data_IF_522264042239
#
_entry.id   IF_522264042239
#
_cell.length_a   1.000
_cell.length_b   1.000
_cell.length_c   1.000
_cell.angle_alpha   90.00
_cell.angle_beta   90.00
_cell.angle_gamma   90.00
#
_symmetry.space_group_name_H-M   'P 1'
#
loop_
_entity.id
_entity.type
_entity.pdbx_description
1 polymer ?
#
# COMPACT_ATOMS: atom_id res chain seq x y z
N UNK A 1 -12.20 52.03 -34.29
CA UNK A 1 -10.64 52.27 -33.12
C UNK A 1 -11.07 51.51 -31.64
N UNK A 2 -10.38 50.47 -31.54
CA UNK A 2 -10.85 50.31 -29.68
C UNK A 2 -9.28 50.15 -29.83
N UNK A 3 -9.21 51.46 -28.59
CA UNK A 3 -8.86 51.48 -28.03
C UNK A 3 -8.29 50.63 -26.62
N UNK A 4 -7.22 49.89 -26.94
CA UNK A 4 -6.22 49.66 -25.68
C UNK A 4 -7.14 48.99 -24.11
N UNK A 5 -8.26 48.48 -24.35
CA UNK A 5 -8.77 48.17 -23.04
C UNK A 5 -7.73 47.60 -21.65
N UNK A 6 -7.50 48.51 -21.07
CA UNK A 6 -6.75 48.69 -19.83
C UNK A 6 -6.19 46.99 -19.08
N UNK A 7 -4.98 47.03 -19.29
CA UNK A 7 -4.49 45.46 -18.38
C UNK A 7 -5.48 45.36 -17.53
N UNK A 8 -5.94 45.68 -16.25
CA UNK A 8 -6.36 45.71 -15.05
C UNK A 8 -7.85 45.33 -15.39
N UNK A 9 -8.53 45.93 -16.80
CA UNK A 9 -9.78 45.72 -16.90
C UNK A 9 -9.65 43.93 -17.91
N UNK A 10 -8.59 43.79 -18.46
CA UNK A 10 -8.86 42.28 -19.21
C UNK A 10 -8.81 41.25 -18.27
N UNK A 11 -8.26 41.49 -17.02
CA UNK A 11 -7.55 40.58 -15.93
C UNK A 11 -9.48 40.81 -15.02
N UNK A 12 -9.96 41.40 -15.07
CA UNK A 12 -11.21 42.18 -14.53
C UNK A 12 -12.32 40.94 -14.81
N UNK A 13 -12.36 41.59 -16.64
CA UNK A 13 -12.82 40.47 -17.30
C UNK A 13 -12.54 39.02 -17.37
N UNK A 14 -11.37 38.50 -17.32
CA UNK A 14 -11.24 37.12 -17.30
C UNK A 14 -11.46 36.25 -16.01
N UNK A 15 -11.57 37.31 -14.89
CA UNK A 15 -11.86 36.43 -13.39
C UNK A 15 -13.48 36.14 -13.27
N UNK A 16 -14.19 37.20 -13.69
CA UNK A 16 -15.47 37.20 -14.23
C UNK A 16 -16.06 36.30 -15.18
N UNK A 17 -15.58 36.00 -16.34
CA UNK A 17 -15.70 34.84 -16.97
C UNK A 17 -15.25 33.34 -16.30
N UNK A 18 -14.33 33.29 -15.58
CA UNK A 18 -13.91 32.01 -14.59
C UNK A 18 -14.78 31.98 -12.99
N UNK A 19 -15.14 32.78 -13.00
CA UNK A 19 -16.79 33.10 -12.14
C UNK A 19 -17.78 32.48 -12.28
N UNK A 20 -18.27 32.68 -13.16
CA UNK A 20 -19.35 32.45 -13.88
C UNK A 20 -19.12 31.12 -14.78
N UNK A 21 -18.11 30.38 -15.08
CA UNK A 21 -18.34 29.05 -15.46
C UNK A 21 -18.10 28.35 -13.92
N UNK A 22 -17.54 28.45 -13.15
CA UNK A 22 -17.48 27.69 -12.21
C UNK A 22 -18.84 28.06 -11.12
N UNK A 23 -19.92 28.72 -10.79
CA UNK A 23 -20.78 29.18 -10.03
C UNK A 23 -21.78 29.48 -10.74
N UNK A 24 -21.99 29.76 -12.13
CA UNK A 24 -23.36 30.06 -12.86
C UNK A 24 -23.40 31.79 -12.23
N UNK A 25 -23.12 32.49 -11.87
CA UNK A 25 -23.34 33.56 -11.28
C UNK A 25 -22.10 34.84 -10.92
N UNK A 26 -21.88 35.76 -11.44
CA UNK A 26 -20.54 36.80 -11.39
C UNK A 26 -21.13 37.98 -10.23
N UNK A 27 -20.44 37.85 -9.00
CA UNK A 27 -20.89 38.56 -7.75
C UNK A 27 -20.01 39.68 -7.63
N UNK A 28 -20.69 41.04 -8.20
CA UNK A 28 -19.85 42.49 -8.74
C UNK A 28 -19.64 42.99 -7.12
N UNK A 29 -18.73 43.06 -6.84
CA UNK A 29 -18.20 43.95 -5.75
C UNK A 29 -17.56 43.50 -4.16
N UNK A 30 -17.63 41.86 -4.81
CA UNK A 30 -16.33 40.94 -3.49
C UNK A 30 -15.22 40.75 -4.29
N UNK A 31 -14.29 41.72 -4.21
CA UNK A 31 -12.53 41.72 -4.16
C UNK A 31 -12.29 40.77 -2.99
N UNK A 32 -12.01 39.45 -3.27
CA UNK A 32 -11.32 38.70 -2.37
C UNK A 32 -10.09 38.90 -2.10
N UNK A 33 -9.52 39.44 -1.27
CA UNK A 33 -7.95 40.15 -0.89
C UNK A 33 -7.08 38.88 -1.48
N UNK A 34 -5.99 39.55 -2.01
CA UNK A 34 -5.13 38.46 -2.30
C UNK A 34 -4.44 37.30 -1.64
N UNK A 35 -4.20 37.90 -0.06
CA UNK A 35 -4.14 37.20 1.22
C UNK A 35 -5.16 35.72 1.27
N UNK A 36 -6.33 36.10 1.23
CA UNK A 36 -7.87 35.36 1.11
C UNK A 36 -7.52 34.27 -0.19
N UNK A 37 -7.52 34.70 -0.96
CA UNK A 37 -6.85 33.68 -1.87
C UNK A 37 -5.75 33.22 -1.97
N UNK A 38 -5.30 33.58 -1.61
CA UNK A 38 -3.72 32.43 -1.51
C UNK A 38 -3.88 31.88 -0.62
N UNK A 39 -5.03 31.79 0.93
CA UNK A 39 -5.32 30.93 2.24
C UNK A 39 -6.23 29.63 1.13
N UNK A 40 -6.84 30.33 0.28
CA UNK A 40 -7.89 29.13 -0.19
C UNK A 40 -7.14 28.29 -0.84
N UNK A 41 -5.96 28.49 -1.55
CA UNK A 41 -4.96 27.94 -2.97
C UNK A 41 -4.61 26.80 -1.75
N UNK A 42 -4.08 27.74 -0.74
CA UNK A 42 -3.23 26.62 0.23
C UNK A 42 -4.48 25.01 0.85
N UNK A 43 -5.38 25.91 1.18
CA UNK A 43 -6.71 25.26 2.08
C UNK A 43 -6.47 24.08 1.04
N UNK A 44 -7.24 24.68 -0.66
CA UNK A 44 -7.48 23.52 -1.65
C UNK A 44 -6.57 22.76 -1.71
N UNK A 45 -5.47 22.73 -1.99
CA UNK A 45 -3.97 22.17 -2.15
C UNK A 45 -3.79 20.75 -0.49
N UNK A 46 -3.99 21.58 0.15
CA UNK A 46 -3.84 20.62 1.35
C UNK A 46 -5.13 19.35 1.41
N UNK A 47 -6.48 19.74 1.12
CA UNK A 47 -7.40 19.02 1.27
C UNK A 47 -7.47 18.03 -0.69
N UNK A 48 -6.95 18.46 -1.28
CA UNK A 48 -6.54 17.48 -2.32
C UNK A 48 -5.40 16.79 -2.15
N UNK A 49 -4.35 17.19 -0.96
CA UNK A 49 -2.86 16.03 -0.91
C UNK A 49 -3.99 15.20 -0.21
N UNK A 50 -4.55 15.17 0.83
CA UNK A 50 -5.37 14.66 1.96
C UNK A 50 -6.38 13.91 1.19
N UNK A 51 -7.20 14.18 0.71
CA UNK A 51 -8.00 13.44 -0.95
C UNK A 51 -7.37 12.21 -1.06
N UNK A 52 -6.40 12.33 -2.27
CA UNK A 52 -5.93 11.07 -2.45
C UNK A 52 -5.13 10.32 -1.54
N UNK A 53 -4.53 11.10 -0.35
CA UNK A 53 -3.97 9.78 0.72
C UNK A 53 -5.41 9.23 1.03
N UNK A 54 -6.60 9.31 1.42
CA UNK A 54 -7.78 9.06 1.88
C UNK A 54 -7.88 8.03 0.63
N UNK A 55 -8.36 8.07 -0.86
CA UNK A 55 -8.72 7.41 -1.68
C UNK A 55 -7.10 6.43 -2.45
N UNK A 56 -6.18 6.72 -1.43
CA UNK A 56 -5.23 5.42 -1.33
C UNK A 56 -5.15 4.82 -0.46
N UNK A 57 -6.12 5.44 0.40
CA UNK A 57 -6.06 4.37 1.98
C UNK A 57 -7.60 3.60 1.56
N UNK A 58 -8.06 4.07 0.74
CA UNK A 58 -9.55 2.65 0.74
C UNK A 58 -9.27 1.75 -0.89
N UNK A 59 -8.43 1.87 -1.14
CA UNK A 59 -7.60 0.59 -2.37
C UNK A 59 -7.25 -0.13 -1.87
N UNK A 60 -6.53 -0.43 -0.35
CA UNK A 60 -6.20 -1.64 -0.07
C UNK A 60 -6.66 -2.97 -0.49
N UNK A 61 -6.17 -4.12 -0.96
CA UNK A 61 -6.38 -4.92 -1.59
C UNK A 61 -7.20 -5.98 -0.36
N UNK A 62 -8.32 -6.39 -0.50
CA UNK A 62 -9.19 -7.14 0.43
C UNK A 62 -9.23 -8.49 0.60
N UNK A 63 -8.46 -9.49 1.39
CA UNK A 63 -7.75 -10.51 1.40
C UNK A 63 -9.13 -11.37 1.95
N UNK A 64 -9.12 -12.62 1.71
CA UNK A 64 -10.62 -13.63 2.36
C UNK A 64 -10.00 -13.59 3.71
N UNK A 65 -10.93 -13.69 4.88
CA UNK A 65 -11.25 -14.18 6.26
C UNK A 65 -11.18 -15.51 6.16
N UNK A 66 -10.37 -15.73 7.38
CA UNK A 66 -10.13 -17.30 7.91
C UNK A 66 -8.31 -17.38 8.23
N UNK A 67 -8.28 -18.63 8.68
CA UNK A 67 -7.24 -19.23 8.84
C UNK A 67 -6.32 -19.50 7.69
N UNK A 68 -4.97 -18.80 7.87
CA UNK A 68 -4.03 -18.36 6.60
C UNK A 68 -2.68 -18.03 7.39
N UNK A 69 -1.70 -19.50 6.36
CA UNK A 69 -0.42 -19.00 6.11
C UNK A 69 0.20 -18.43 5.25
N UNK A 70 0.99 -17.24 5.55
CA UNK A 70 1.49 -16.43 5.11
C UNK A 70 3.30 -16.51 4.85
N UNK A 71 3.87 -16.39 3.67
CA UNK A 71 5.27 -15.98 3.73
C UNK A 71 5.81 -14.33 3.34
N UNK A 72 6.29 -13.98 3.72
CA UNK A 72 6.80 -12.50 3.80
C UNK A 72 7.93 -12.56 3.43
N UNK A 73 8.59 -10.77 2.78
CA UNK A 73 9.75 -11.15 2.70
C UNK A 73 10.15 -9.33 2.86
N UNK A 74 11.35 -8.80 3.13
CA UNK A 74 11.58 -7.39 3.31
C UNK A 74 12.39 -7.27 1.93
N UNK A 75 11.90 -6.18 0.99
CA UNK A 75 12.41 -5.45 0.50
C UNK A 75 13.84 -4.44 0.63
N UNK A 76 13.52 -3.90 1.36
CA UNK A 76 14.71 -3.26 2.15
C UNK A 76 16.30 -3.91 2.56
N UNK A 77 16.32 -4.94 2.86
CA UNK A 77 17.31 -5.99 3.73
C UNK A 77 18.17 -6.36 2.27
N UNK A 78 19.48 -5.96 2.14
CA UNK A 78 20.31 -6.73 1.33
C UNK A 78 20.20 -8.23 1.45
N UNK A 79 20.15 -8.89 2.46
CA UNK A 79 20.32 -10.11 2.80
C UNK A 79 18.67 -10.86 2.12
N UNK A 80 18.93 -11.65 1.15
CA UNK A 80 17.78 -12.63 1.05
C UNK A 80 17.26 -13.39 2.45
N UNK A 81 16.00 -12.48 3.07
CA UNK A 81 15.31 -13.40 4.51
C UNK A 81 13.71 -13.12 3.93
N UNK A 82 13.45 -14.27 4.31
CA UNK A 82 11.68 -14.62 4.27
C UNK A 82 11.33 -14.65 5.93
N UNK A 83 10.41 -14.80 6.35
CA UNK A 83 9.74 -15.24 7.08
C UNK A 83 8.21 -15.62 7.34
N UNK A 84 7.64 -17.09 7.75
CA UNK A 84 6.95 -17.55 7.42
C UNK A 84 5.74 -16.84 8.76
N UNK A 85 4.47 -17.21 8.59
CA UNK A 85 3.54 -16.62 9.54
C UNK A 85 2.44 -17.53 9.62
N UNK A 86 1.43 -17.55 10.45
CA UNK A 86 0.30 -18.18 10.65
C UNK A 86 -0.66 -16.75 11.15
N UNK A 87 -2.10 -17.21 10.32
CA UNK A 87 -2.98 -16.06 11.24
C UNK A 87 -4.23 -16.22 11.24
N UNK A 88 -5.61 -16.29 12.43
CA UNK A 88 -6.52 -17.36 12.14
C UNK A 88 -7.63 -16.51 11.79
N UNK A 89 -7.70 -15.01 11.47
CA UNK A 89 -8.82 -14.34 11.68
C UNK A 89 -8.86 -13.79 10.26
N UNK A 90 -7.79 -12.69 10.19
CA UNK A 90 -7.72 -11.77 9.30
C UNK A 90 -6.38 -11.29 8.63
N UNK A 91 -5.44 -11.92 7.84
CA UNK A 91 -4.46 -11.97 7.09
C UNK A 91 -4.30 -10.21 6.76
N UNK A 92 -5.75 -9.31 6.53
CA UNK A 92 -4.79 -7.79 6.46
C UNK A 92 -4.29 -7.38 7.62
N UNK A 93 -4.95 -7.06 8.84
CA UNK A 93 -4.66 -6.73 10.14
C UNK A 93 -3.21 -7.30 10.31
N UNK A 94 -2.81 -8.51 10.09
CA UNK A 94 -1.72 -9.06 10.48
C UNK A 94 -0.42 -8.22 9.51
N UNK A 95 -0.73 -8.34 8.62
CA UNK A 95 0.03 -7.14 7.31
C UNK A 95 0.26 -6.05 7.16
N UNK A 96 -0.87 -5.41 8.28
CA UNK A 96 -0.89 -4.02 8.28
C UNK A 96 0.25 -3.89 9.84
N UNK A 97 0.34 -4.38 10.65
CA UNK A 97 1.41 -4.54 11.61
C UNK A 97 2.36 -4.75 11.20
N UNK A 98 2.72 -6.08 10.07
CA UNK A 98 4.49 -6.40 9.49
C UNK A 98 4.45 -4.52 9.05
N UNK A 99 3.57 -4.20 8.20
CA UNK A 99 3.98 -2.72 7.71
C UNK A 99 4.30 -1.62 8.41
N UNK A 100 3.71 -1.60 9.46
CA UNK A 100 4.11 -0.76 10.42
C UNK A 100 5.63 -0.72 11.29
N UNK A 101 6.18 -1.69 11.28
CA UNK A 101 7.13 -2.38 11.73
C UNK A 101 8.37 -2.04 9.89
N UNK A 102 8.25 -2.48 9.22
CA UNK A 102 8.72 -2.68 7.89
C UNK A 102 7.65 -2.54 6.82
N UNK A 103 8.30 -0.92 6.17
CA UNK A 103 7.42 -0.65 5.09
C UNK A 103 7.01 -1.06 4.06
N UNK A 104 8.40 -1.84 3.64
CA UNK A 104 8.14 -2.56 2.33
C UNK A 104 8.43 -3.84 2.57
N UNK A 105 7.58 -4.46 3.21
CA UNK A 105 7.31 -6.04 3.61
C UNK A 105 6.23 -6.28 2.39
N UNK A 106 7.06 -7.09 1.74
CA UNK A 106 6.13 -7.96 0.79
C UNK A 106 5.90 -9.13 0.80
N UNK A 107 4.54 -9.06 0.06
CA UNK A 107 3.63 -10.88 0.45
C UNK A 107 4.12 -11.87 -0.86
N UNK A 108 4.74 -13.12 -1.02
CA UNK A 108 5.29 -13.24 -1.35
C UNK A 108 4.25 -14.90 -1.60
N UNK A 109 3.67 -15.32 -0.32
CA UNK A 109 2.77 -16.32 -0.63
C UNK A 109 1.60 -16.68 0.41
N UNK A 110 0.42 -16.89 -0.06
CA UNK A 110 -0.23 -17.13 0.93
C UNK A 110 -1.17 -18.25 0.82
N UNK A 111 -1.78 -18.88 1.68
CA UNK A 111 -2.25 -19.80 1.22
C UNK A 111 -3.74 -20.21 2.96
N UNK A 112 -4.58 -20.59 2.30
CA UNK A 112 -6.00 -20.24 3.40
C UNK A 112 -5.98 -21.94 3.68
N UNK A 113 -6.51 -22.48 5.04
CA UNK A 113 -6.03 -23.67 5.13
C UNK A 113 -6.25 -23.87 6.76
N UNK A 114 -7.77 -24.81 7.12
CA UNK A 114 -7.91 -24.65 8.57
C UNK A 114 -6.39 -25.18 9.63
N UNK A 115 -5.72 -26.12 9.18
CA UNK A 115 -4.89 -26.57 9.96
C UNK A 115 -3.31 -25.65 9.76
N UNK A 116 -3.41 -24.29 9.50
CA UNK A 116 -2.35 -23.17 8.82
C UNK A 116 -1.35 -22.88 10.31
N UNK A 117 -1.90 -23.07 11.73
CA UNK A 117 -1.44 -23.50 12.67
C UNK A 117 0.50 -24.32 12.75
N UNK A 118 -0.48 -25.52 11.99
CA UNK A 118 0.79 -26.49 12.28
C UNK A 118 1.33 -26.92 11.19
N UNK A 119 1.01 -25.77 10.24
CA UNK A 119 1.43 -25.77 8.53
C UNK A 119 2.77 -24.83 9.43
N UNK A 120 2.38 -23.76 10.46
CA UNK A 120 3.52 -22.67 10.36
C UNK A 120 4.48 -23.76 11.33
N UNK A 121 3.81 -24.60 12.33
CA UNK A 121 4.94 -25.51 13.36
C UNK A 121 5.72 -26.16 12.43
N UNK A 122 5.37 -26.57 11.66
CA UNK A 122 5.95 -28.03 10.78
C UNK A 122 7.32 -27.30 10.05
N UNK A 123 7.09 -25.92 9.32
CA UNK A 123 7.72 -25.41 8.30
C UNK A 123 9.42 -24.44 9.39
N UNK A 124 8.26 -23.82 10.38
CA UNK A 124 9.60 -23.65 11.17
C UNK A 124 10.63 -24.20 12.02
N UNK A 125 10.16 -25.94 12.09
CA UNK A 125 10.69 -27.06 12.66
C UNK A 125 11.81 -27.59 11.60
N UNK A 126 11.15 -27.55 10.22
CA UNK A 126 11.95 -28.22 9.42
C UNK A 126 12.97 -27.26 8.94
N UNK A 127 12.91 -25.70 9.03
CA UNK A 127 13.50 -24.86 8.56
C UNK A 127 14.74 -24.29 9.68
N UNK A 128 14.68 -25.18 11.08
CA UNK A 128 15.21 -24.52 12.13
C UNK A 128 16.56 -24.62 11.53
N UNK A 129 17.75 -25.03 11.08
CA UNK A 129 19.10 -24.35 10.85
C UNK A 129 19.20 -23.21 9.82
N UNK A 130 17.65 -22.74 9.34
CA UNK A 130 17.81 -21.31 8.63
C UNK A 130 17.67 -20.59 9.20
N UNK A 131 16.64 -20.84 10.15
CA UNK A 131 16.43 -19.60 11.19
C UNK A 131 17.45 -18.70 11.78
N UNK A 132 17.21 -17.65 11.55
CA UNK A 132 18.21 -16.81 12.92
C UNK A 132 16.94 -15.77 13.55
N UNK A 133 18.08 -15.24 15.09
CA UNK A 133 16.79 -14.66 15.63
C UNK A 133 15.25 -15.28 15.96
N UNK A 134 15.57 -16.21 16.96
CA UNK A 134 13.93 -17.25 17.15
C UNK A 134 12.75 -16.27 17.82
N UNK A 135 13.22 -15.04 18.04
CA UNK A 135 12.07 -14.19 18.62
C UNK A 135 11.76 -13.43 17.49
N UNK A 136 12.09 -13.58 16.39
CA UNK A 136 11.57 -12.51 14.74
C UNK A 136 11.29 -13.45 13.78
N UNK A 137 11.99 -15.13 14.04
CA UNK A 137 11.87 -15.80 13.51
C UNK A 137 12.37 -15.59 11.72
N UNK A 138 13.36 -15.25 11.11
CA UNK A 138 13.67 -14.98 9.78
C UNK A 138 14.05 -16.35 9.65
N UNK A 139 14.19 -16.48 8.51
CA UNK A 139 15.06 -17.81 7.76
C UNK A 139 15.70 -17.00 6.54
N UNK A 140 17.23 -17.40 6.85
CA UNK A 140 18.07 -17.10 6.08
C UNK A 140 18.38 -17.83 5.14
N UNK A 141 19.41 -17.32 4.08
CA UNK A 141 20.47 -18.55 3.20
C UNK A 141 19.14 -19.54 2.42
N UNK A 142 17.82 -19.07 1.91
CA UNK A 142 17.17 -19.22 1.04
C UNK A 142 16.03 -18.54 0.53
N UNK A 143 15.69 -18.76 -0.42
CA UNK A 143 14.97 -18.03 -1.34
C UNK A 143 13.22 -17.99 -0.95
N UNK A 144 12.28 -17.08 -1.21
CA UNK A 144 10.91 -17.46 -1.22
C UNK A 144 10.34 -18.75 -1.71
N UNK A 145 10.87 -18.46 -2.77
CA UNK A 145 10.61 -19.70 -3.82
C UNK A 145 10.42 -21.15 -3.69
N UNK A 146 11.82 -21.38 -3.20
CA UNK A 146 12.49 -22.30 -2.14
C UNK A 146 11.45 -22.90 -1.02
N UNK A 147 11.40 -22.06 -0.01
CA UNK A 147 9.93 -21.97 1.14
C UNK A 147 9.04 -22.24 0.33
N UNK A 148 8.46 -21.61 -0.63
CA UNK A 148 6.86 -22.01 -0.80
C UNK A 148 6.82 -23.56 -1.61
N UNK A 149 8.00 -23.81 -2.47
CA UNK A 149 8.22 -25.53 -3.06
C UNK A 149 7.85 -26.23 -1.87
N UNK A 150 8.51 -25.77 -0.64
CA UNK A 150 8.56 -26.92 0.23
C UNK A 150 7.19 -27.06 0.99
N UNK A 151 6.91 -25.85 1.55
CA UNK A 151 5.29 -25.38 1.40
C UNK A 151 4.52 -26.11 1.35
N UNK A 152 3.91 -26.25 -0.05
CA UNK A 152 3.64 -26.93 -1.04
C UNK A 152 3.60 -28.53 -0.99
N UNK A 153 4.90 -29.05 -1.12
CA UNK A 153 5.12 -30.70 -0.45
C UNK A 153 4.73 -30.95 0.52
N UNK A 154 4.87 -30.54 1.43
CA UNK A 154 3.71 -30.32 3.14
C UNK A 154 2.61 -30.16 2.88
N UNK A 155 2.00 -29.64 2.18
CA UNK A 155 0.54 -29.57 1.68
C UNK A 155 -0.18 -30.77 0.99
N UNK A 156 0.79 -31.39 0.12
CA UNK A 156 0.48 -32.21 -0.68
C UNK A 156 1.14 -33.42 0.07
N UNK A 157 1.82 -33.88 0.75
CA UNK A 157 2.08 -35.02 1.38
C UNK A 157 0.86 -35.17 2.19
N UNK A 158 0.73 -33.82 3.09
CA UNK A 158 -0.70 -34.29 4.49
C UNK A 158 -1.74 -34.42 3.59
N UNK A 159 -2.18 -34.09 2.41
CA UNK A 159 -3.17 -34.12 1.41
C UNK A 159 -4.95 -33.37 2.58
N UNK A 160 -3.92 -32.47 2.93
CA UNK A 160 -4.85 -30.96 3.63
C UNK A 160 -5.62 -30.28 2.20
N UNK A 161 -6.61 -29.89 2.55
CA UNK A 161 -7.51 -28.44 1.75
C UNK A 161 -7.04 -27.34 1.79
N UNK A 162 -6.49 -26.91 0.70
CA UNK A 162 -6.61 -25.11 0.94
C UNK A 162 -6.46 -24.59 -0.37
N UNK A 163 -6.52 -23.78 -0.33
CA UNK A 163 -6.99 -22.62 -1.28
C UNK A 163 -5.73 -21.24 -1.27
N UNK A 164 -4.78 -21.43 -2.39
CA UNK A 164 -3.86 -20.37 -2.73
C UNK A 164 -4.18 -18.68 -3.28
N UNK A 165 -4.11 -17.68 -2.97
CA UNK A 165 -4.44 -16.36 -3.41
C UNK A 165 -3.39 -16.25 -4.50
N UNK A 166 -4.13 -15.78 -5.59
CA UNK A 166 -3.70 -15.71 -7.09
C UNK A 166 -3.85 -14.35 -7.06
N UNK A 167 -4.51 -12.96 -6.10
CA UNK A 167 -4.51 -11.80 -6.29
C UNK A 167 -3.40 -11.17 -5.37
N UNK A 168 -2.20 -11.83 -5.06
CA UNK A 168 -1.54 -10.84 -3.89
C UNK A 168 -0.58 -10.36 -5.06
N UNK A 169 -0.49 -10.13 -6.09
CA UNK A 169 0.12 -9.03 -6.46
C UNK A 169 -0.47 -7.63 -6.83
N UNK A 170 -1.63 -7.59 -6.57
CA UNK A 170 -2.47 -6.68 -6.68
C UNK A 170 -1.66 -5.87 -5.10
N UNK A 171 -2.01 -6.68 -4.13
CA UNK A 171 -1.38 -5.47 -2.77
C UNK A 171 0.16 -5.80 -2.76
N UNK A 172 0.69 -6.62 -3.33
CA UNK A 172 2.04 -5.96 -3.84
C UNK A 172 2.69 -4.64 -4.42
N UNK A 173 1.58 -4.24 -5.68
CA UNK A 173 2.13 -3.49 -6.71
C UNK A 173 2.19 -1.75 -5.93
N UNK A 174 1.99 -2.14 -5.04
CA UNK A 174 1.81 -0.63 -4.11
C UNK A 174 2.63 -0.08 -3.34
N UNK A 175 2.92 -1.47 -2.82
CA UNK A 175 4.62 -1.82 -1.97
C UNK A 175 5.89 -1.66 -2.90
N UNK A 176 5.71 -2.23 -4.10
CA UNK A 176 6.91 -1.92 -5.19
C UNK A 176 6.93 -0.78 -5.42
N UNK A 177 5.60 -0.01 -5.95
CA UNK A 177 6.24 1.75 -6.31
C UNK A 177 5.73 2.49 -5.02
N UNK A 178 5.58 2.43 -3.73
CA UNK A 178 6.37 2.97 -2.57
C UNK A 178 7.89 3.00 -2.41
N UNK A 179 8.29 1.34 -2.70
CA UNK A 179 9.55 1.27 -2.66
C UNK A 179 10.18 1.83 -3.62
N UNK A 180 10.04 1.92 -5.28
CA UNK A 180 10.93 2.60 -6.23
C UNK A 180 11.03 4.51 -5.65
N UNK A 181 9.96 4.70 -5.51
CA UNK A 181 10.23 6.37 -4.68
C UNK A 181 10.73 6.96 -4.22
N UNK A 182 11.30 6.00 -3.12
CA UNK A 182 12.33 5.96 -1.84
C UNK A 182 13.69 5.44 -2.58
N UNK A 183 14.28 4.79 -3.27
CA UNK A 183 15.12 4.32 -4.08
C UNK A 183 15.28 5.68 -5.38
N UNK A 184 14.56 6.26 -5.77
CA UNK A 184 14.62 7.49 -6.75
C UNK A 184 15.04 8.95 -6.25
N UNK A 185 14.86 9.28 -5.08
CA UNK A 185 15.24 10.39 -4.38
C UNK A 185 16.48 10.39 -4.08
N UNK A 186 17.55 11.63 -4.37
CA UNK A 186 18.73 11.73 -4.21
C UNK A 186 18.87 11.79 -2.81
#
# INVERSE_FOLDING_TARGET
>A
MAQWIDDEFALQVSEWIRELALTGQVRLGYKKTRAELERLQKENRQLQTKHRQLLEKKTYHKFKKGASFYIISDLDGKSLKCKVGFEGLDISVRLQQHRSTMPHCKLEYLVYCEDALLLETIMLNKLYNNRKNFNHEWIYAMTPEQVIKEVRATLHFMSWEYSEDTTIQNYNNQIEADFQIVCTLP
#
